data_IF_446792807116
#
_entry.id   IF_446792807116
#
_cell.length_a   1.000
_cell.length_b   1.000
_cell.length_c   1.000
_cell.angle_alpha   90.00
_cell.angle_beta   90.00
_cell.angle_gamma   90.00
#
_symmetry.space_group_name_H-M   'P 1'
#
loop_
_entity.id
_entity.type
_entity.pdbx_description
1 polymer ?
#
# COMPACT_ATOMS: atom_id res chain seq x y z
N UNK A 1 -0.30 -22.09 3.44
CA UNK A 1 0.52 -22.12 4.38
C UNK A 1 0.75 -20.19 4.65
N UNK A 2 0.11 -20.08 6.08
CA UNK A 2 0.86 -18.90 6.35
C UNK A 2 1.96 -19.00 7.36
N UNK A 3 2.95 -18.03 7.04
CA UNK A 3 3.74 -18.13 8.22
C UNK A 3 3.87 -17.60 9.59
N UNK A 4 4.31 -18.49 10.56
CA UNK A 4 4.27 -18.20 11.77
C UNK A 4 3.98 -16.47 11.93
N UNK A 5 5.01 -15.73 11.20
CA UNK A 5 5.40 -14.12 11.49
C UNK A 5 4.92 -13.12 10.34
N UNK A 6 4.45 -12.53 10.74
CA UNK A 6 3.60 -11.57 9.55
C UNK A 6 4.32 -10.08 10.12
N UNK A 7 5.01 -9.78 8.54
CA UNK A 7 6.16 -8.54 8.25
C UNK A 7 5.61 -7.25 8.86
N UNK A 8 3.92 -6.96 8.97
CA UNK A 8 3.50 -5.58 9.17
C UNK A 8 3.63 -5.73 10.83
N UNK A 9 3.14 -6.43 11.34
CA UNK A 9 3.49 -6.60 12.48
C UNK A 9 5.02 -6.64 13.52
N UNK A 10 6.01 -7.02 12.69
CA UNK A 10 6.98 -7.02 12.87
C UNK A 10 7.62 -5.68 12.66
N UNK A 11 7.03 -4.65 11.49
CA UNK A 11 7.60 -3.73 11.43
C UNK A 11 7.24 -2.49 12.29
N UNK A 12 5.77 -2.95 13.10
CA UNK A 12 5.65 -1.76 14.06
C UNK A 12 6.19 -2.52 15.31
N UNK A 13 6.37 -3.66 15.46
CA UNK A 13 7.37 -3.48 16.86
C UNK A 13 8.48 -2.74 16.54
N UNK A 14 10.04 -2.97 15.18
CA UNK A 14 10.95 -2.32 14.90
C UNK A 14 10.78 -0.57 14.90
N UNK A 15 9.44 -0.15 14.79
CA UNK A 15 9.35 1.60 14.39
C UNK A 15 8.68 2.13 16.05
N UNK A 16 8.20 1.04 16.78
CA UNK A 16 7.68 1.62 18.04
C UNK A 16 8.92 1.26 19.05
N UNK A 17 9.56 -0.03 19.00
CA UNK A 17 10.67 -0.47 19.68
C UNK A 17 12.08 0.85 19.55
N UNK A 18 12.39 0.68 18.28
CA UNK A 18 13.85 0.80 17.75
C UNK A 18 13.61 2.19 17.64
N UNK A 19 12.69 2.74 16.15
CA UNK A 19 12.39 4.23 15.95
C UNK A 19 11.69 5.00 16.56
N UNK A 20 11.40 5.06 17.79
CA UNK A 20 10.30 5.22 18.69
C UNK A 20 9.50 6.16 18.56
N UNK A 21 8.61 5.57 17.76
CA UNK A 21 7.48 6.02 16.45
C UNK A 21 6.20 6.03 17.35
N UNK A 22 5.36 6.41 17.79
CA UNK A 22 4.49 6.56 18.87
C UNK A 22 3.19 5.58 18.44
N UNK A 23 3.01 4.36 19.05
CA UNK A 23 2.30 3.00 18.62
C UNK A 23 0.57 3.85 17.74
N UNK A 24 0.08 4.93 18.48
CA UNK A 24 -1.45 5.67 17.85
C UNK A 24 -0.97 6.03 16.46
N UNK A 25 0.15 6.55 15.96
CA UNK A 25 0.47 6.98 14.50
C UNK A 25 0.77 5.40 13.39
N UNK A 26 0.80 4.50 13.88
CA UNK A 26 0.81 3.52 13.23
C UNK A 26 -0.09 2.56 13.04
N UNK A 27 -0.67 2.46 11.65
CA UNK A 27 -1.33 1.89 11.06
C UNK A 27 -1.24 0.56 10.35
N UNK A 28 -1.56 -0.47 10.44
CA UNK A 28 -0.52 -1.69 9.43
C UNK A 28 -1.72 -2.34 8.96
N UNK A 29 -1.55 -3.24 7.90
CA UNK A 29 -2.27 -3.46 6.60
C UNK A 29 -1.45 -4.75 6.63
N UNK A 30 -2.16 -6.24 7.25
CA UNK A 30 -1.38 -7.29 7.30
C UNK A 30 -2.32 -8.55 6.19
N UNK A 31 -2.88 -7.72 5.34
CA UNK A 31 -3.85 -9.25 4.51
C UNK A 31 -3.11 -9.09 2.97
N UNK A 32 -2.84 -8.05 2.86
CA UNK A 32 -2.08 -7.76 1.45
C UNK A 32 -0.83 -8.69 1.15
N UNK A 33 -1.25 -9.23 -0.14
CA UNK A 33 -0.07 -10.07 -0.72
C UNK A 33 0.80 -9.68 -2.00
N UNK A 34 0.59 -8.60 -2.41
CA UNK A 34 1.28 -8.17 -3.88
C UNK A 34 1.18 -6.90 -3.54
N UNK A 35 2.20 -6.16 -4.06
CA UNK A 35 2.04 -4.61 -4.29
C UNK A 35 0.84 -4.04 -4.58
N UNK A 36 0.02 -4.95 -5.54
CA UNK A 36 -1.01 -3.65 -6.18
C UNK A 36 -2.09 -3.90 -5.24
N UNK A 37 -2.47 -5.12 -4.30
CA UNK A 37 -3.04 -5.16 -3.65
C UNK A 37 -2.90 -4.07 -1.58
N UNK A 38 -1.41 -4.04 -1.83
CA UNK A 38 -0.81 -3.30 -0.72
C UNK A 38 -1.50 -1.82 -0.90
N UNK A 39 -1.51 -1.09 -2.27
CA UNK A 39 -2.16 0.51 -2.46
C UNK A 39 -3.55 0.32 -2.20
N UNK A 40 -4.43 -0.79 -2.56
CA UNK A 40 -5.60 -0.50 -2.72
C UNK A 40 -6.13 -0.44 -1.01
N UNK A 41 -5.57 -1.56 -0.80
CA UNK A 41 -6.03 -2.25 0.64
C UNK A 41 -5.61 -0.50 1.80
N UNK A 42 -4.35 0.32 1.64
CA UNK A 42 -3.78 1.58 1.80
C UNK A 42 -4.89 2.28 1.38
N UNK A 43 -5.50 2.78 0.19
CA UNK A 43 -6.41 3.84 -0.04
C UNK A 43 -7.46 3.37 0.59
N UNK A 44 -8.43 2.32 0.64
CA UNK A 44 -9.28 1.66 1.20
C UNK A 44 -9.55 2.58 2.75
N UNK A 45 -8.04 2.53 3.87
CA UNK A 45 -7.85 3.00 4.65
C UNK A 45 -8.01 4.53 4.99
N UNK A 46 -6.81 5.21 3.84
CA UNK A 46 -7.09 6.79 3.50
C UNK A 46 -8.46 7.38 3.82
N UNK A 47 -9.07 6.82 2.59
CA UNK A 47 -10.86 7.13 2.77
C UNK A 47 -11.47 6.77 3.69
N UNK A 48 -11.65 5.71 4.84
CA UNK A 48 -12.26 5.16 5.70
C UNK A 48 -11.81 5.93 7.38
N UNK A 49 -10.79 6.23 7.09
CA UNK A 49 -10.12 6.93 8.01
C UNK A 49 -9.93 8.45 7.84
N UNK A 50 -10.63 9.11 6.98
CA UNK A 50 -10.71 10.43 6.36
C UNK A 50 -8.84 11.13 6.90
N UNK A 51 -8.21 10.22 6.44
CA UNK A 51 -6.89 10.75 5.69
C UNK A 51 -7.11 11.67 4.74
N UNK A 52 -6.37 13.13 4.55
CA UNK A 52 -6.24 13.96 3.86
C UNK A 52 -6.08 13.12 2.08
N UNK A 53 -6.85 12.91 1.12
CA UNK A 53 -6.62 12.07 -0.08
C UNK A 53 -5.98 13.04 -0.74
N UNK A 54 -6.12 14.64 -0.64
CA UNK A 54 -5.35 14.95 -1.66
C UNK A 54 -3.80 15.55 -1.33
N UNK A 55 -3.31 14.86 0.04
CA UNK A 55 -2.25 14.95 -0.16
C UNK A 55 -1.30 13.11 -0.26
N UNK A 56 0.24 13.33 -0.84
CA UNK A 56 0.70 12.96 -1.41
C UNK A 56 0.97 11.15 -0.49
N UNK A 57 0.79 10.46 -0.61
CA UNK A 57 1.40 9.36 -0.31
C UNK A 57 2.61 8.76 -0.79
N UNK A 58 4.29 9.12 0.58
CA UNK A 58 4.84 8.10 0.23
C UNK A 58 5.58 6.84 0.63
N UNK A 59 5.93 6.03 -0.57
CA UNK A 59 6.07 4.57 -0.50
C UNK A 59 7.47 4.77 -0.06
N UNK A 60 8.21 3.59 0.71
CA UNK A 60 9.40 3.53 1.26
C UNK A 60 9.51 1.69 0.55
N UNK A 61 10.66 1.79 0.16
CA UNK A 61 10.82 0.42 -0.57
C UNK A 61 12.26 0.01 -1.13
N UNK A 62 12.79 -1.34 -1.11
CA UNK A 62 13.95 -1.21 -1.98
C UNK A 62 13.89 -1.01 -3.44
N UNK A 63 15.21 -1.05 -3.95
CA UNK A 63 15.34 -0.19 -5.50
C UNK A 63 14.40 -1.06 -6.10
N UNK A 64 14.58 -2.24 -6.44
CA UNK A 64 14.28 -3.57 -7.78
C UNK A 64 12.53 -3.64 -7.45
N UNK A 65 12.10 -3.02 -5.81
CA UNK A 65 10.68 -2.76 -5.79
C UNK A 65 10.34 -1.27 -6.66
N UNK A 66 10.76 0.07 -5.86
CA UNK A 66 10.32 1.34 -6.77
C UNK A 66 10.49 1.20 -7.89
N UNK A 67 11.56 0.51 -8.31
CA UNK A 67 11.91 0.48 -10.11
C UNK A 67 10.39 -0.57 -10.61
N UNK A 68 9.71 -1.41 -9.81
CA UNK A 68 8.76 -2.49 -10.53
C UNK A 68 7.52 -1.49 -10.37
N UNK A 69 7.39 -0.83 -9.13
CA UNK A 69 6.64 0.32 -9.08
C UNK A 69 6.01 1.21 -10.19
N UNK A 70 6.71 1.48 -11.11
CA UNK A 70 7.58 2.67 -12.33
C UNK A 70 7.02 2.24 -12.99
N UNK A 71 7.20 0.72 -13.51
CA UNK A 71 6.87 -0.07 -14.57
C UNK A 71 5.95 -0.44 -14.83
N UNK A 72 6.14 -2.02 -13.90
CA UNK A 72 5.03 -2.85 -14.13
C UNK A 72 3.95 -2.91 -13.46
N UNK A 73 3.54 -2.04 -12.44
CA UNK A 73 2.74 -2.10 -11.50
C UNK A 73 0.89 -1.34 -12.52
N UNK A 74 1.18 -0.77 -13.21
CA UNK A 74 0.33 0.08 -13.78
C UNK A 74 -0.56 -1.50 -14.66
N UNK A 75 0.32 -1.94 -15.47
CA UNK A 75 -0.29 -3.02 -16.38
C UNK A 75 -0.91 -4.25 -15.08
N UNK A 76 0.18 -4.48 -13.98
CA UNK A 76 -0.53 -5.32 -13.42
C UNK A 76 -1.88 -5.51 -12.76
N UNK A 77 -1.99 -4.01 -12.13
CA UNK A 77 -3.18 -3.87 -11.44
C UNK A 77 -4.61 -3.81 -12.16
N UNK A 78 -4.11 -3.29 -13.44
CA UNK A 78 -5.27 -3.06 -14.54
C UNK A 78 -6.10 -4.93 -14.64
N UNK A 79 -4.59 -5.42 -14.70
CA UNK A 79 -5.03 -6.90 -14.62
C UNK A 79 -5.86 -8.01 -13.36
N UNK A 80 -4.95 -7.45 -12.27
CA UNK A 80 -5.17 -8.13 -10.86
C UNK A 80 -6.89 -7.25 -10.36
N UNK A 81 -6.66 -5.79 -10.71
CA UNK A 81 -8.02 -5.22 -9.83
C UNK A 81 -9.10 -4.53 -10.99
N UNK A 82 -8.69 -5.05 -12.60
CA UNK A 82 -9.34 -3.67 -12.94
C UNK A 82 -9.00 -2.74 -13.52
N UNK A 83 -8.18 -1.84 -12.23
CA UNK A 83 -8.05 -0.10 -12.40
C UNK A 83 -6.54 0.17 -11.82
N UNK A 84 -6.37 0.92 -11.90
CA UNK A 84 -4.56 1.32 -11.65
C UNK A 84 -5.66 2.19 -10.23
N UNK A 85 -4.59 1.89 -8.83
CA UNK A 85 -5.25 2.72 -7.44
C UNK A 85 -4.18 3.63 -7.09
N UNK A 86 -3.64 4.39 -8.32
CA UNK A 86 -2.98 5.75 -8.01
C UNK A 86 -3.50 6.55 -9.03
N UNK A 87 -3.62 7.81 -9.00
CA UNK A 87 -4.17 8.48 -10.11
C UNK A 87 -3.10 9.75 -10.50
N UNK A 88 -1.82 9.72 -9.77
CA UNK A 88 -0.47 10.52 -10.19
C UNK A 88 0.34 9.55 -9.17
N UNK A 89 1.72 8.88 -9.78
CA UNK A 89 2.83 8.32 -9.28
C UNK A 89 4.59 8.64 -9.74
N UNK A 90 5.11 9.11 -8.75
CA UNK A 90 6.58 9.90 -9.00
C UNK A 90 7.68 9.40 -8.29
N UNK A 91 8.59 8.90 -9.01
CA UNK A 91 9.89 8.63 -8.01
C UNK A 91 10.76 9.77 -7.37
N UNK A 92 10.96 9.85 -6.33
CA UNK A 92 12.07 10.58 -5.69
C UNK A 92 12.90 10.49 -5.31
N UNK A 93 13.42 9.26 -5.04
CA UNK A 93 14.49 8.81 -4.36
C UNK A 93 14.90 7.26 -5.02
N UNK A 94 15.70 6.74 -5.36
CA UNK A 94 16.39 4.81 -5.56
C UNK A 94 14.97 4.13 -4.63
N UNK A 95 14.64 4.75 -3.46
CA UNK A 95 13.92 3.96 -2.39
C UNK A 95 12.63 4.78 -2.10
N UNK A 96 12.01 5.74 -2.96
CA UNK A 96 11.13 6.54 -2.29
C UNK A 96 10.21 6.59 -3.85
N UNK A 97 8.98 6.31 -3.73
CA UNK A 97 8.08 6.68 -4.95
C UNK A 97 6.58 7.59 -3.96
N UNK A 98 6.21 8.90 -4.64
CA UNK A 98 5.17 9.37 -3.63
C UNK A 98 3.99 9.03 -5.10
N UNK A 99 2.87 8.71 -4.37
CA UNK A 99 1.98 8.61 -5.20
C UNK A 99 0.41 9.56 -4.63
N UNK A 100 -0.65 9.65 -5.07
CA UNK A 100 -1.91 10.25 -5.15
C UNK A 100 -3.08 9.08 -5.15
N UNK A 101 -3.60 8.60 -4.11
CA UNK A 101 -4.75 8.00 -3.95
C UNK A 101 -6.16 7.79 -5.06
N UNK A 102 -6.16 6.86 -5.34
CA UNK A 102 -7.49 6.67 -6.38
C UNK A 102 -8.73 5.73 -5.92
N UNK A 103 -9.66 6.74 -6.21
CA UNK A 103 -11.16 6.54 -4.94
C UNK A 103 -11.80 5.34 -6.00
N UNK A 104 -11.13 4.94 -6.65
CA UNK A 104 -11.60 3.61 -7.38
C UNK A 104 -11.18 2.46 -6.63
N UNK A 105 -10.37 2.46 -5.43
CA UNK A 105 -10.12 1.56 -4.58
C UNK A 105 -10.73 1.27 -3.56
N UNK A 106 -11.67 1.89 -3.12
CA UNK A 106 -13.33 1.85 -2.61
C UNK A 106 -14.21 1.08 -2.82
N UNK A 107 -13.85 0.57 -4.29
CA UNK A 107 -15.21 -0.94 -4.21
C UNK A 107 -14.41 -1.72 -4.09
N UNK A 108 -15.42 -2.80 -3.65
CA UNK A 108 -15.11 -4.04 -3.34
C UNK A 108 -14.44 -5.12 -4.75
N UNK A 109 -13.88 -5.48 -5.06
CA UNK A 109 -12.79 -6.03 -6.54
C UNK A 109 -13.84 -7.65 -6.58
N UNK A 110 -14.66 -7.71 -7.15
CA UNK A 110 -15.97 -8.97 -6.98
C UNK A 110 -14.74 -10.09 -7.77
N UNK A 111 -13.56 -9.79 -8.56
CA UNK A 111 -12.56 -10.80 -8.93
C UNK A 111 -11.69 -11.80 -8.24
N UNK A 112 -11.14 -10.79 -6.95
CA UNK A 112 -10.46 -11.14 -5.82
C UNK A 112 -11.11 -12.07 -4.18
N UNK A 113 -10.91 -13.21 -4.27
CA UNK A 113 -12.05 -14.09 -3.19
C UNK A 113 -11.61 -13.74 -1.85
N UNK A 114 -10.47 -12.64 -2.04
CA UNK A 114 -10.04 -12.80 -0.66
C UNK A 114 -9.59 -11.27 -0.16
N UNK A 115 -9.95 -10.65 -0.72
CA UNK A 115 -10.74 -8.82 -0.89
C UNK A 115 -10.96 -8.60 0.05
N UNK A 116 -10.31 -8.16 1.58
CA UNK A 116 -11.17 -7.80 2.80
C UNK A 116 -12.11 -6.65 2.61
N UNK A 117 -13.46 -6.97 3.07
CA UNK A 117 -14.56 -6.10 3.58
C UNK A 117 -14.27 -4.91 4.25
#
# INVERSE_FOLDING_TARGET
>A
FRTPVCEAVEMKKYLIKVCKVPSKAIIIEPHARHTTTNLRNLNRMIYRFRIPADKKVLIVTDVSQSTYILGNMAKNATRELGYIPYAEIKKESATETEYLPNKLSIHTNPFDPLDPE
#
